data_IF_368490977510
#
_entry.id   IF_368490977510
#
_cell.length_a   1.000
_cell.length_b   1.000
_cell.length_c   1.000
_cell.angle_alpha   90.00
_cell.angle_beta   90.00
_cell.angle_gamma   90.00
#
_symmetry.space_group_name_H-M   'P 1'
#
loop_
_entity.id
_entity.type
_entity.pdbx_description
1 polymer ?
#
# COMPACT_ATOMS: atom_id res chain seq x y z
N UNK A 1 11.93 -11.07 -7.15
CA UNK A 1 11.23 -10.01 -7.04
C UNK A 1 10.34 -10.38 -5.85
N UNK A 2 9.91 -8.48 -5.09
CA UNK A 2 9.07 -9.10 -3.87
C UNK A 2 8.87 -7.54 -3.83
N UNK A 3 7.54 -7.18 -3.96
CA UNK A 3 7.27 -5.54 -3.85
C UNK A 3 6.41 -5.32 -2.36
N UNK A 4 7.08 -4.14 -2.27
CA UNK A 4 7.11 -3.37 -0.72
C UNK A 4 5.81 -2.25 -0.78
N UNK A 5 4.67 -2.64 -0.22
CA UNK A 5 3.12 -1.62 -0.27
C UNK A 5 3.43 -0.56 0.84
N UNK A 6 4.10 0.23 0.60
CA UNK A 6 4.34 1.59 1.49
C UNK A 6 2.99 2.80 1.60
N UNK A 7 2.48 2.66 0.54
CA UNK A 7 1.13 3.51 0.14
C UNK A 7 -0.09 2.75 -0.19
N UNK A 8 -1.37 3.43 0.18
CA UNK A 8 -2.93 2.70 -0.02
C UNK A 8 -2.84 0.92 0.87
N UNK A 9 -3.59 0.25 0.28
CA UNK A 9 -3.80 -1.04 1.55
C UNK A 9 -4.53 -0.02 2.56
N UNK A 10 -5.35 0.37 2.57
CA UNK A 10 -6.48 0.32 3.49
C UNK A 10 -7.65 -0.28 4.26
N UNK A 11 -6.96 -1.32 4.41
CA UNK A 11 -8.07 -2.66 4.79
C UNK A 11 -8.37 -2.36 6.02
N UNK A 12 -9.41 -1.44 6.71
CA UNK A 12 -9.80 -1.46 8.00
C UNK A 12 -11.64 -1.28 7.34
N UNK A 13 -12.13 -2.35 7.59
CA UNK A 13 -13.59 -2.71 8.10
C UNK A 13 -13.74 -2.73 9.84
N UNK A 14 -12.40 -2.62 10.37
CA UNK A 14 -12.00 -3.74 11.69
C UNK A 14 -11.73 -2.46 12.67
N UNK A 15 -11.93 -1.53 12.69
CA UNK A 15 -11.53 -0.28 13.91
C UNK A 15 -12.62 -0.55 14.68
N UNK A 16 -13.23 -1.57 14.71
CA UNK A 16 -14.56 -1.97 15.53
C UNK A 16 -14.60 -2.72 16.83
N UNK A 17 -13.22 -3.38 17.16
CA UNK A 17 -12.50 -4.66 18.37
C UNK A 17 -11.71 -3.60 19.23
N UNK A 18 -12.21 -2.90 19.93
CA UNK A 18 -11.65 -1.98 21.45
C UNK A 18 -10.46 -2.13 21.83
N UNK A 19 -9.42 -1.88 20.78
CA UNK A 19 -7.95 -1.36 21.41
C UNK A 19 -7.85 -0.09 22.06
N UNK A 20 -6.77 0.07 22.83
CA UNK A 20 -6.43 1.10 23.81
C UNK A 20 -6.18 2.29 23.07
N UNK A 21 -7.08 3.23 22.64
CA UNK A 21 -6.68 4.35 21.59
C UNK A 21 -5.19 5.44 22.02
N UNK A 22 -5.03 5.01 23.03
CA UNK A 22 -3.85 6.11 23.29
C UNK A 22 -2.47 5.54 23.02
N UNK A 23 -2.62 4.14 23.38
CA UNK A 23 -0.95 3.97 23.17
C UNK A 23 -0.72 3.71 21.19
N UNK A 24 -1.80 3.77 20.64
CA UNK A 24 -1.79 3.78 19.42
C UNK A 24 -1.34 5.24 18.79
N UNK A 25 -2.20 6.20 19.77
CA UNK A 25 -1.98 7.58 19.31
C UNK A 25 -0.82 8.31 19.80
N UNK A 26 -0.23 7.58 20.57
CA UNK A 26 1.06 8.63 20.67
C UNK A 26 2.65 8.25 20.44
N UNK A 27 1.91 7.57 18.78
CA UNK A 27 2.96 6.65 18.30
C UNK A 27 2.92 7.57 17.07
N UNK A 28 1.42 7.74 16.31
CA UNK A 28 1.40 8.38 15.35
C UNK A 28 1.54 9.77 15.15
N UNK A 29 1.86 10.38 16.71
CA UNK A 29 1.87 12.09 16.48
C UNK A 29 3.40 12.41 15.98
N UNK A 30 4.05 11.74 15.83
CA UNK A 30 5.56 12.36 15.13
C UNK A 30 6.16 11.63 14.20
N UNK A 31 5.60 10.97 13.50
CA UNK A 31 6.15 10.25 12.17
C UNK A 31 5.14 10.38 10.61
N UNK A 32 5.61 10.75 9.59
CA UNK A 32 4.82 10.26 8.56
C UNK A 32 4.67 9.19 8.09
N UNK A 33 3.90 8.70 7.00
CA UNK A 33 3.25 7.20 6.35
C UNK A 33 5.17 6.83 5.87
N UNK A 34 5.85 7.98 5.30
CA UNK A 34 6.89 7.51 4.50
C UNK A 34 8.40 6.70 5.80
N UNK A 35 7.99 7.03 7.73
CA UNK A 35 8.70 6.64 8.25
C UNK A 35 8.17 5.45 8.71
N UNK A 36 6.94 4.97 8.92
CA UNK A 36 6.27 4.22 9.28
C UNK A 36 6.23 3.12 8.18
N UNK A 37 6.40 3.10 7.42
CA UNK A 37 6.85 2.07 6.10
C UNK A 37 8.17 1.70 5.86
N UNK A 38 8.75 2.59 5.54
CA UNK A 38 10.17 2.39 6.44
C UNK A 38 10.74 1.92 7.69
N UNK A 39 10.30 2.69 8.52
CA UNK A 39 10.40 1.08 10.12
C UNK A 39 10.29 -0.15 9.98
N UNK A 40 8.94 -0.66 9.05
CA UNK A 40 8.35 -1.61 8.88
C UNK A 40 9.01 -2.47 7.79
N UNK A 41 9.12 -1.92 6.80
CA UNK A 41 10.08 -2.46 5.39
C UNK A 41 11.60 -3.14 6.14
N UNK A 42 12.34 -2.27 7.12
CA UNK A 42 13.68 -2.56 7.62
C UNK A 42 13.10 -3.68 8.17
N UNK A 43 11.98 -3.97 9.68
CA UNK A 43 11.95 -4.75 9.91
C UNK A 43 12.03 -5.69 9.69
N UNK A 44 10.67 -6.10 8.44
CA UNK A 44 10.06 -7.06 7.72
C UNK A 44 11.81 -8.05 6.86
N UNK A 45 12.41 -7.00 6.55
CA UNK A 45 13.73 -7.47 6.01
C UNK A 45 15.01 -8.51 6.97
N UNK A 46 14.84 -7.66 7.97
CA UNK A 46 15.26 -8.49 9.60
C UNK A 46 14.86 -9.73 9.67
N UNK A 47 13.72 -9.98 9.23
CA UNK A 47 12.80 -11.04 10.14
C UNK A 47 12.78 -11.38 9.28
N UNK A 48 12.90 -11.57 7.48
CA UNK A 48 13.14 -12.91 6.51
C UNK A 48 14.51 -13.08 6.80
N UNK A 49 15.55 -12.41 7.23
CA UNK A 49 17.04 -12.71 7.29
C UNK A 49 17.24 -14.01 8.64
N UNK A 50 16.31 -13.70 9.49
CA UNK A 50 16.00 -14.34 10.88
C UNK A 50 15.63 -15.76 10.02
N UNK A 51 14.89 -16.05 8.92
CA UNK A 51 14.19 -17.13 8.89
C UNK A 51 14.92 -17.71 7.80
N UNK A 52 16.49 -16.97 6.93
CA UNK A 52 16.90 -17.75 6.19
C UNK A 52 16.32 -17.54 4.41
N UNK A 53 15.28 -16.52 4.64
CA UNK A 53 14.70 -16.39 3.39
C UNK A 53 15.38 -15.53 2.64
N UNK A 54 16.06 -16.15 1.15
CA UNK A 54 17.20 -15.50 0.67
C UNK A 54 16.39 -13.97 -0.33
N UNK A 55 17.44 -12.91 0.00
CA UNK A 55 16.62 -11.76 -0.80
C UNK A 55 16.14 -11.86 -1.99
N UNK A 56 15.15 -11.41 -2.41
CA UNK A 56 15.02 -10.85 -3.61
C UNK A 56 15.98 -9.96 -4.32
N UNK A 57 16.43 -10.21 -5.73
CA UNK A 57 17.12 -9.19 -6.53
C UNK A 57 16.38 -7.79 -6.74
N UNK A 58 15.20 -7.50 -6.93
CA UNK A 58 14.45 -6.14 -6.90
C UNK A 58 13.30 -5.96 -5.80
N UNK A 59 13.29 -5.21 -4.93
CA UNK A 59 11.80 -4.66 -4.51
C UNK A 59 11.09 -3.54 -4.51
N UNK A 60 10.63 -3.13 -5.29
CA UNK A 60 10.11 -2.27 -5.97
C UNK A 60 8.99 -1.26 -4.95
N UNK A 61 8.92 0.02 -4.63
CA UNK A 61 7.63 0.44 -3.81
C UNK A 61 6.71 0.80 -4.33
N UNK A 62 5.78 1.04 -3.75
CA UNK A 62 4.36 1.15 -4.45
C UNK A 62 4.28 3.28 -4.86
N UNK A 63 5.05 3.70 -3.56
CA UNK A 63 4.89 4.92 -3.72
C UNK A 63 6.04 5.32 -5.14
N UNK A 64 7.32 4.57 -5.49
CA UNK A 64 7.63 4.94 -6.90
C UNK A 64 7.21 4.72 -8.12
N UNK A 65 5.91 3.93 -7.95
CA UNK A 65 5.22 3.75 -9.49
C UNK A 65 4.01 4.12 -9.22
N UNK A 66 3.69 4.90 -8.75
CA UNK A 66 2.16 5.91 -8.82
C UNK A 66 2.07 6.40 -10.60
N UNK A 67 3.13 7.01 -10.80
CA UNK A 67 2.78 7.41 -12.45
C UNK A 67 2.37 6.48 -13.37
N UNK A 68 3.15 5.12 -13.46
CA UNK A 68 2.86 4.42 -13.45
C UNK A 68 1.43 3.50 -13.19
N UNK A 69 0.86 3.50 -11.69
CA UNK A 69 -0.65 3.40 -12.15
C UNK A 69 -1.63 3.86 -12.55
N UNK A 70 -1.25 5.40 -12.57
CA UNK A 70 -2.27 6.54 -13.10
C UNK A 70 -2.17 6.15 -14.91
N UNK A 71 -1.13 5.77 -15.23
CA UNK A 71 -1.57 5.78 -16.91
C UNK A 71 -1.81 4.70 -17.17
N UNK A 72 -1.47 3.34 -16.41
CA UNK A 72 -2.62 2.03 -16.76
C UNK A 72 -4.16 2.32 -16.39
N UNK A 73 -4.44 3.39 -15.03
CA UNK A 73 -5.57 3.50 -15.20
C UNK A 73 -6.52 4.18 -16.03
N UNK A 74 -5.62 5.38 -16.62
CA UNK A 74 -6.45 5.91 -17.87
C UNK A 74 -6.53 5.20 -19.09
N UNK A 75 -5.50 4.15 -19.32
CA UNK A 75 -5.68 3.37 -19.90
C UNK A 75 -6.82 2.64 -20.08
N UNK A 76 -6.97 2.06 -18.38
CA UNK A 76 -8.13 0.97 -18.78
C UNK A 76 -9.15 1.78 -19.17
N UNK A 77 -9.21 3.06 -18.29
CA UNK A 77 -10.58 3.51 -18.50
C UNK A 77 -10.49 3.97 -19.87
N UNK A 78 -9.98 4.12 -21.34
CA UNK A 78 -10.23 4.32 -22.38
C UNK A 78 -10.52 3.24 -23.13
N UNK A 79 -9.89 2.25 -22.54
CA UNK A 79 -10.21 0.56 -23.46
C UNK A 79 -11.46 0.01 -22.89
N UNK A 80 -12.36 0.90 -21.80
CA UNK A 80 -13.68 0.78 -21.71
C UNK A 80 -13.65 -0.72 -20.51
N UNK A 81 -12.47 -0.92 -19.67
CA UNK A 81 -12.12 -1.78 -18.76
C UNK A 81 -12.08 -1.05 -17.41
N UNK A 82 -12.33 0.21 -17.19
CA UNK A 82 -12.64 0.90 -16.03
C UNK A 82 -13.49 2.20 -15.97
N UNK A 83 -14.01 3.02 -14.91
CA UNK A 83 -15.08 3.62 -14.82
C UNK A 83 -14.62 4.77 -14.05
N UNK A 84 -14.47 6.02 -13.95
CA UNK A 84 -14.87 6.96 -13.16
C UNK A 84 -15.98 6.87 -12.23
N UNK A 85 -15.62 7.31 -10.63
CA UNK A 85 -17.22 7.46 -10.28
C UNK A 85 -17.04 9.38 -10.22
N UNK A 86 -18.00 9.64 -9.87
CA UNK A 86 -18.14 11.16 -9.74
C UNK A 86 -17.88 11.60 -8.25
N UNK A 87 -16.91 11.32 -7.77
CA UNK A 87 -16.28 11.38 -6.64
C UNK A 87 -14.43 11.52 -6.84
N UNK A 88 -14.32 11.37 -7.69
CA UNK A 88 -12.59 10.48 -8.41
C UNK A 88 -12.52 9.27 -8.67
N UNK A 89 -12.80 8.52 -7.63
CA UNK A 89 -12.50 6.94 -7.74
C UNK A 89 -12.54 6.51 -9.09
N UNK A 90 -11.23 5.73 -9.63
CA UNK A 90 -11.56 4.94 -10.60
C UNK A 90 -12.03 3.74 -10.16
N UNK A 91 -12.93 2.45 -10.63
CA UNK A 91 -12.91 0.94 -10.70
C UNK A 91 -13.20 0.40 -12.03
N UNK A 92 -12.13 -1.14 -11.60
CA UNK A 92 -12.62 -1.76 -12.95
C UNK A 92 -13.92 -2.66 -13.24
N UNK A 93 -14.10 -2.72 -14.26
CA UNK A 93 -15.55 -3.53 -14.37
C UNK A 93 -15.40 -4.75 -14.96
N UNK A 94 -16.07 -5.32 -13.73
CA UNK A 94 -15.94 -6.64 -14.09
C UNK A 94 -17.07 -7.89 -14.87
N UNK A 95 -17.86 -6.64 -14.98
CA UNK A 95 -19.25 -7.30 -15.66
C UNK A 95 -19.18 -7.04 -17.34
N UNK A 96 -17.50 -7.31 -17.86
CA UNK A 96 -17.21 -7.91 -19.45
C UNK A 96 -18.02 -8.70 -19.57
#
# INVERSE_FOLDING_TARGET
MKNITDVGHLSDERFDRGEDRMLVSAGLESKSSAEIADAYEAAFHADEAAVNILPAHVFPRATDHIPEMLELAERLVDLGHAYASPAGNVYYAVAT
#
